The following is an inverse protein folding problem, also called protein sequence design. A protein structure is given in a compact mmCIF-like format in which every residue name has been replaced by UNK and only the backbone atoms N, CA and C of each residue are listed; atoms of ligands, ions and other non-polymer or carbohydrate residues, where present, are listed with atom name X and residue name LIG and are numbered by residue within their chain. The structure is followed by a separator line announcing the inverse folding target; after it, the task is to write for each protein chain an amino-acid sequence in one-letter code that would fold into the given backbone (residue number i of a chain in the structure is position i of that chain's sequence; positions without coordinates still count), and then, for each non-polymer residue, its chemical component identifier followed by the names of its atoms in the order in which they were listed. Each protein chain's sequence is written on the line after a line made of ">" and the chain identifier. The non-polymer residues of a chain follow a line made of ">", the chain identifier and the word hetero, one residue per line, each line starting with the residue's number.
data_IF_186454980334
#
_entry.id   IF_186454980334
#
_cell.length_a   1.000
_cell.length_b   1.000
_cell.length_c   1.000
_cell.angle_alpha   90.00
_cell.angle_beta   90.00
_cell.angle_gamma   90.00
#
_symmetry.space_group_name_H-M   'P 1'
#
loop_
_entity.id
_entity.type
_entity.pdbx_description
1 polymer ?
#
# COMPACT_ATOMS: atom_id res chain seq x y z
N UNK A 1 1.52 12.58 11.84
CA UNK A 1 2.72 13.06 12.09
C UNK A 1 3.74 11.98 12.94
N UNK A 2 4.48 10.82 12.03
CA UNK A 2 4.10 9.56 12.44
C UNK A 2 5.88 10.42 13.00
N UNK A 3 6.19 9.96 14.58
CA UNK A 3 7.94 9.95 15.54
C UNK A 3 8.49 9.10 14.51
N UNK A 4 8.80 8.51 13.54
CA UNK A 4 9.44 7.31 12.94
C UNK A 4 10.44 8.05 11.71
N UNK A 5 11.59 8.22 11.73
CA UNK A 5 12.19 8.94 10.76
C UNK A 5 12.30 8.19 9.10
N UNK A 6 12.26 6.89 9.57
CA UNK A 6 11.89 6.21 8.61
C UNK A 6 11.01 6.23 7.26
N UNK A 7 9.65 6.68 8.26
CA UNK A 7 8.28 7.10 7.67
C UNK A 7 8.12 7.92 7.26
N UNK A 8 9.10 9.13 7.59
CA UNK A 8 9.03 10.81 7.32
C UNK A 8 9.98 10.22 5.92
N UNK A 9 10.84 9.37 6.17
CA UNK A 9 11.75 10.12 4.63
C UNK A 9 11.42 9.07 3.63
N UNK A 10 10.44 8.05 4.08
CA UNK A 10 9.49 7.16 2.71
C UNK A 10 8.15 8.13 1.93
N UNK A 11 7.17 8.84 2.98
CA UNK A 11 6.62 10.09 2.44
C UNK A 11 7.40 11.40 1.73
N UNK A 12 8.62 11.54 2.04
CA UNK A 12 9.14 12.35 1.18
C UNK A 12 9.06 12.44 0.20
N UNK A 13 10.09 10.66 0.05
CA UNK A 13 10.45 10.22 -1.22
C UNK A 13 9.23 10.33 -2.18
N UNK A 14 7.71 9.24 -1.71
CA UNK A 14 6.86 9.47 -2.23
C UNK A 14 6.00 10.81 -2.97
N UNK A 15 6.37 11.78 -1.99
CA UNK A 15 5.54 13.14 -2.49
C UNK A 15 6.82 13.58 -3.26
N UNK A 16 8.27 13.34 -3.60
CA UNK A 16 8.92 14.14 -4.69
C UNK A 16 8.76 13.37 -5.83
N UNK A 17 8.62 12.08 -5.99
CA UNK A 17 8.49 11.26 -7.15
C UNK A 17 8.14 12.08 -8.41
N UNK A 18 8.70 11.81 -9.59
CA UNK A 18 8.65 11.86 -10.90
C UNK A 18 8.59 11.16 -11.61
N UNK A 19 7.95 10.31 -12.14
CA UNK A 19 6.05 10.47 -12.06
C UNK A 19 5.58 9.93 -10.94
N UNK A 20 4.39 10.69 -10.75
CA UNK A 20 3.71 10.21 -9.85
C UNK A 20 3.80 8.88 -9.30
N UNK A 21 3.78 8.13 -7.77
CA UNK A 21 3.86 6.89 -7.41
C UNK A 21 2.20 6.76 -7.36
N UNK A 22 1.65 7.80 -6.75
CA UNK A 22 0.14 7.85 -5.74
C UNK A 22 -0.40 6.92 -7.55
N UNK A 23 -2.05 6.03 -7.03
CA UNK A 23 -3.02 5.74 -7.50
C UNK A 23 -4.03 6.19 -7.02
N UNK A 24 -4.82 6.03 -8.15
CA UNK A 24 -6.82 6.25 -7.16
C UNK A 24 -7.38 5.36 -7.23
N UNK A 25 -6.71 4.17 -6.98
CA UNK A 25 -8.06 2.89 -6.24
C UNK A 25 -6.65 1.77 -6.13
N UNK A 26 -7.18 0.76 -5.23
CA UNK A 26 -6.68 -0.37 -4.71
C UNK A 26 -6.08 -1.09 -6.34
N UNK A 27 -6.76 -1.40 -6.82
CA UNK A 27 -7.25 -2.29 -8.06
C UNK A 27 -5.86 -1.76 -8.86
N UNK A 28 -6.05 -0.45 -9.08
CA UNK A 28 -4.67 0.25 -10.44
C UNK A 28 -3.18 -0.23 -9.55
N UNK A 29 -3.18 0.11 -8.20
CA UNK A 29 -2.03 -0.15 -7.55
C UNK A 29 -1.23 -1.59 -7.80
N UNK A 30 -2.61 -2.54 -7.66
CA UNK A 30 -2.27 -4.16 -7.48
C UNK A 30 -1.74 -4.46 -9.27
N UNK A 31 -2.55 -3.89 -9.93
CA UNK A 31 -1.99 -4.25 -11.89
C UNK A 31 -0.55 -3.77 -11.83
N UNK A 32 -0.30 -1.94 -11.35
CA UNK A 32 0.39 -1.81 -11.25
C UNK A 32 1.75 -2.48 -10.70
N UNK A 33 1.75 -3.43 -9.70
CA UNK A 33 2.75 -3.81 -8.85
C UNK A 33 2.99 -4.98 -9.88
N UNK A 34 1.94 -5.71 -10.36
CA UNK A 34 1.72 -6.77 -11.51
C UNK A 34 2.74 -6.44 -12.59
N UNK A 35 2.53 -5.56 -13.47
CA UNK A 35 3.03 -4.92 -14.25
C UNK A 35 4.22 -4.46 -14.27
N UNK A 36 4.85 -3.52 -13.23
CA UNK A 36 5.98 -3.70 -13.18
C UNK A 36 7.65 -4.24 -12.73
N UNK A 37 7.10 -5.49 -12.41
CA UNK A 37 8.13 -6.87 -13.05
C UNK A 37 9.22 -6.23 -11.64
N UNK A 38 8.58 -6.30 -10.26
CA UNK A 38 9.29 -6.23 -9.33
C UNK A 38 9.92 -4.44 -8.80
N UNK A 39 9.60 -3.62 -9.49
CA UNK A 39 9.96 -2.19 -9.38
C UNK A 39 9.26 -1.55 -9.14
N UNK A 40 8.08 -1.67 -8.21
CA UNK A 40 6.98 -0.85 -7.91
C UNK A 40 6.47 -2.02 -6.32
N UNK A 41 6.04 -1.52 -5.44
CA UNK A 41 5.47 -1.56 -3.94
C UNK A 41 3.97 -1.13 -3.55
N UNK A 42 3.53 -1.53 -3.59
CA UNK A 42 2.24 -0.77 -3.28
C UNK A 42 2.14 -0.77 -1.70
N UNK A 43 1.50 0.04 -0.79
CA UNK A 43 1.37 -0.33 0.07
C UNK A 43 -0.22 -0.49 0.73
N UNK A 44 -0.62 -1.72 1.03
CA UNK A 44 -2.16 -1.54 1.18
C UNK A 44 -2.35 -2.28 2.54
N UNK A 45 -3.86 -1.90 3.15
CA UNK A 45 -4.30 -2.81 4.26
C UNK A 45 -4.31 -4.22 4.48
N UNK A 46 -4.24 -5.05 5.24
CA UNK A 46 -3.88 -6.68 5.69
C UNK A 46 -5.20 -7.35 4.44
N UNK A 47 -6.21 -7.17 4.90
CA UNK A 47 -7.39 -7.74 4.74
C UNK A 47 -7.44 -7.55 3.21
N UNK A 48 -7.24 -6.21 2.44
CA UNK A 48 -7.39 -6.39 0.82
C UNK A 48 -5.90 -6.61 0.05
N UNK A 49 -4.86 -6.63 0.66
CA UNK A 49 -3.50 -7.76 0.83
C UNK A 49 -3.47 -9.10 0.65
N UNK A 50 -4.31 -9.90 1.57
CA UNK A 50 -4.42 -11.36 1.28
C UNK A 50 -5.55 -11.46 0.74
N UNK A 51 -6.69 -10.83 0.18
CA UNK A 51 -7.68 -11.14 -0.72
C UNK A 51 -6.78 -11.24 -2.68
N UNK A 52 -6.04 -10.25 -2.47
CA UNK A 52 -5.49 -9.57 -4.23
C UNK A 52 -4.37 -11.07 -4.00
N UNK A 53 -3.65 -11.12 -3.23
CA UNK A 53 -2.56 -12.15 -3.22
C UNK A 53 -3.12 -13.58 -3.75
N UNK A 54 -4.42 -13.87 -2.81
CA UNK A 54 -5.38 -15.31 -3.03
C UNK A 54 -5.63 -15.39 -4.93
N UNK A 55 -5.78 -14.68 -4.90
CA UNK A 55 -6.37 -13.99 -6.45
C UNK A 55 -4.85 -13.99 -7.92
N UNK A 56 -4.15 -13.69 -7.15
CA UNK A 56 -2.97 -13.27 -8.12
C UNK A 56 -1.67 -14.16 -7.58
N UNK A 57 -1.06 -15.58 -7.75
CA UNK A 57 -0.11 -16.23 -7.29
C UNK A 57 1.39 -15.04 -7.52
N UNK A 58 1.27 -13.91 -8.54
CA UNK A 58 2.16 -13.67 -9.07
C UNK A 58 2.66 -12.33 -7.50
N UNK A 59 1.83 -11.70 -6.70
CA UNK A 59 1.70 -11.14 -6.35
C UNK A 59 2.58 -11.55 -4.61
N UNK A 60 3.01 -10.79 -3.41
CA UNK A 60 4.05 -11.48 -2.43
C UNK A 60 3.71 -10.14 -1.37
N UNK A 61 3.44 -10.35 -0.19
CA UNK A 61 3.41 -10.06 0.66
C UNK A 61 4.90 -9.60 1.21
N UNK A 62 5.49 -8.62 1.77
CA UNK A 62 6.92 -8.22 2.06
C UNK A 62 6.99 -7.34 3.44
N UNK A 63 8.04 -8.25 4.35
CA UNK A 63 7.78 -7.60 5.83
C UNK A 63 6.48 -7.81 6.45
N UNK A 64 6.27 -7.17 7.91
CA UNK A 64 5.31 -7.57 8.62
C UNK A 64 4.05 -6.67 8.62
N UNK A 65 3.02 -6.11 9.57
CA UNK A 65 2.46 -5.22 8.93
C UNK A 65 2.80 -3.91 9.90
N UNK A 66 2.65 -2.97 9.23
CA UNK A 66 3.46 -1.44 9.63
C UNK A 66 2.15 -0.99 10.77
N UNK A 67 0.87 -1.19 10.88
CA UNK A 67 0.28 -0.73 11.90
C UNK A 67 -0.68 -1.34 12.57
N UNK A 68 -1.68 -1.80 13.26
CA UNK A 68 -2.89 -2.09 13.87
C UNK A 68 -3.70 -1.55 13.42
N UNK A 69 -4.70 -1.51 12.34
CA UNK A 69 -6.21 -0.87 12.19
C UNK A 69 -7.03 -1.74 12.03
N UNK A 70 -8.48 -1.10 12.65
CA UNK A 70 -9.66 -1.81 13.04
C UNK A 70 -10.91 -1.28 11.51
N UNK A 71 -11.74 -1.62 11.63
CA UNK A 71 -12.87 -0.96 10.69
C UNK A 71 -13.94 -0.54 12.08
N UNK A 72 -14.35 0.36 11.76
CA UNK A 72 -15.70 0.80 12.26
C UNK A 72 -16.66 1.52 11.46
N UNK A 73 -17.88 1.43 12.04
CA UNK A 73 -19.07 1.55 11.85
C UNK A 73 -19.50 3.11 12.20
N UNK A 74 -19.08 4.12 11.28
CA UNK A 74 -19.91 5.54 11.22
C UNK A 74 -20.93 5.80 11.56
N UNK A 75 -21.79 6.34 12.75
CA UNK A 75 -22.78 6.73 12.10
C UNK A 75 -22.86 8.06 12.65
N UNK A 76 -24.05 9.17 11.95
CA UNK A 76 -24.19 10.48 12.12
C UNK A 76 -24.74 10.47 13.95
N UNK A 77 -24.84 11.62 14.23
CA UNK A 77 -25.25 12.23 15.60
C UNK A 77 -26.47 12.20 15.75
#
# INVERSE_FOLDING_TARGET
>A
NSNNSMYRRMWTTMADAKPSVFVKDNNEGVERVAKSKRNYAFLMESSGLEYAKERNCNLMKVGDLLDSKGYGIALPP
#
